data_IF_756253357811
#
_entry.id   IF_756253357811
#
_cell.length_a   1.000
_cell.length_b   1.000
_cell.length_c   1.000
_cell.angle_alpha   90.00
_cell.angle_beta   90.00
_cell.angle_gamma   90.00
#
_symmetry.space_group_name_H-M   'P 1'
#
loop_
_entity.id
_entity.type
_entity.pdbx_description
1 polymer ?
#
# COMPACT_ATOMS: atom_id res chain seq x y z
N UNK A 1 -0.39 3.69 -8.98
CA UNK A 1 -2.19 5.02 -9.17
C UNK A 1 -2.96 3.90 -9.01
N UNK A 2 -2.93 3.03 -9.16
CA UNK A 2 -4.17 1.80 -9.26
C UNK A 2 -5.22 1.97 -7.96
N UNK A 3 -4.90 2.18 -6.99
CA UNK A 3 -5.71 1.92 -5.89
C UNK A 3 -6.32 3.42 -5.64
N UNK A 4 -5.85 4.46 -6.00
CA UNK A 4 -6.04 5.75 -5.62
C UNK A 4 -7.73 5.94 -5.95
N UNK A 5 -8.20 6.59 -4.95
CA UNK A 5 -9.92 6.32 -4.67
C UNK A 5 -10.54 7.73 -3.90
N UNK A 6 -11.59 7.85 -3.69
CA UNK A 6 -11.90 9.16 -2.82
C UNK A 6 -11.74 8.86 -1.36
N UNK A 7 -11.68 7.65 -1.28
CA UNK A 7 -11.32 7.63 0.16
C UNK A 7 -10.12 7.93 0.46
N UNK A 8 -9.13 7.68 -0.45
CA UNK A 8 -7.53 9.07 -0.62
C UNK A 8 -7.78 10.32 -0.40
N UNK A 9 -9.05 10.59 -1.47
CA UNK A 9 -8.53 12.31 -1.16
C UNK A 9 -9.69 12.75 -0.30
N UNK A 10 -10.29 11.95 0.45
CA UNK A 10 -10.99 12.53 2.09
C UNK A 10 -10.52 12.24 3.39
N UNK A 11 -9.04 11.45 2.76
CA UNK A 11 -8.45 10.94 4.13
C UNK A 11 -7.07 12.06 4.48
N UNK A 12 -7.56 13.07 3.15
CA UNK A 12 -6.05 13.96 2.80
C UNK A 12 -5.49 13.62 2.06
N UNK A 13 -4.78 12.56 1.34
CA UNK A 13 -4.10 12.30 0.27
C UNK A 13 -4.21 12.46 -0.84
N UNK A 14 -3.16 13.09 -1.27
CA UNK A 14 -3.02 13.81 -2.82
C UNK A 14 -2.19 12.51 -4.07
N UNK A 15 -1.63 11.75 -3.79
CA UNK A 15 -1.39 10.77 -4.62
C UNK A 15 -0.81 9.43 -3.89
N UNK A 16 -0.77 8.46 -4.56
CA UNK A 16 -0.15 6.98 -4.22
C UNK A 16 1.03 6.76 -4.89
N UNK A 17 2.29 5.92 -4.43
CA UNK A 17 3.25 5.97 -5.55
C UNK A 17 3.47 4.79 -5.67
N UNK A 18 3.56 4.03 -7.49
CA UNK A 18 4.40 3.04 -7.44
C UNK A 18 5.58 2.64 -7.29
N UNK A 19 5.62 1.35 -6.93
CA UNK A 19 7.52 0.56 -6.63
C UNK A 19 8.54 1.44 -7.84
N UNK A 20 8.14 2.20 -9.04
CA UNK A 20 9.20 2.60 -9.70
C UNK A 20 9.29 3.89 -9.50
N UNK A 21 8.07 4.37 -8.89
CA UNK A 21 8.38 6.05 -8.67
C UNK A 21 9.39 6.20 -7.28
N UNK A 22 9.40 5.19 -6.23
CA UNK A 22 9.87 5.52 -5.53
C UNK A 22 11.45 4.96 -5.68
N UNK A 23 11.47 3.63 -6.54
CA UNK A 23 12.78 3.58 -7.05
C UNK A 23 13.52 4.63 -7.12
N UNK A 24 12.65 4.82 -8.22
CA UNK A 24 13.85 6.49 -9.07
C UNK A 24 13.90 7.59 -8.64
N UNK A 25 13.17 7.64 -7.06
CA UNK A 25 13.57 9.10 -6.49
C UNK A 25 14.39 8.38 -5.21
N UNK A 26 14.70 7.19 -4.90
CA UNK A 26 15.71 6.77 -3.95
C UNK A 26 17.23 6.96 -5.25
N UNK A 27 17.26 6.24 -6.31
CA UNK A 27 18.20 6.47 -6.97
C UNK A 27 18.77 7.88 -7.22
N UNK A 28 17.89 9.01 -7.75
CA UNK A 28 18.20 10.10 -7.79
C UNK A 28 18.69 10.80 -6.64
N UNK A 29 18.04 10.51 -5.16
CA UNK A 29 18.74 10.64 -4.02
C UNK A 29 20.33 10.55 -3.70
N UNK A 30 20.80 9.80 -4.29
CA UNK A 30 21.88 9.11 -4.33
C UNK A 30 22.17 8.08 -3.61
N UNK A 31 20.75 7.19 -3.26
CA UNK A 31 20.70 6.11 -2.65
C UNK A 31 20.83 4.77 -3.54
N UNK A 32 21.50 3.63 -3.25
CA UNK A 32 21.77 2.14 -3.55
C UNK A 32 20.33 1.69 -3.04
N UNK A 33 19.90 1.03 -3.71
CA UNK A 33 18.97 0.14 -3.17
C UNK A 33 18.36 -1.11 -3.37
N UNK A 34 18.97 -2.03 -1.81
CA UNK A 34 18.97 -2.95 -1.66
C UNK A 34 18.05 -3.88 -1.53
N UNK A 35 16.55 -3.41 -1.46
CA UNK A 35 15.59 -3.93 -2.04
C UNK A 35 14.39 -3.35 -2.23
N UNK A 36 13.55 -3.36 -2.96
CA UNK A 36 11.67 -2.85 -2.74
C UNK A 36 10.83 -3.73 -3.40
N UNK A 37 9.69 -3.94 -3.05
CA UNK A 37 8.34 -4.65 -2.95
C UNK A 37 7.01 -3.93 -2.56
N UNK A 38 6.38 -4.31 -3.11
CA UNK A 38 4.91 -4.20 -2.07
C UNK A 38 4.82 -4.88 -1.03
N UNK A 39 3.85 -4.45 -0.23
CA UNK A 39 3.66 -4.65 0.51
C UNK A 39 2.02 -4.47 1.19
N UNK A 40 1.14 -5.36 2.40
CA UNK A 40 -0.41 -4.75 2.91
C UNK A 40 -1.11 -5.42 1.52
N UNK A 41 -0.95 -6.49 0.95
CA UNK A 41 -2.09 -7.39 -0.45
C UNK A 41 -3.44 -6.83 0.71
N UNK A 42 -3.93 -6.99 1.89
CA UNK A 42 -4.77 -7.09 2.58
C UNK A 42 -5.73 -5.85 2.30
N UNK A 43 -4.79 -4.85 2.90
CA UNK A 43 -4.93 -3.56 2.68
C UNK A 43 -5.22 -3.37 1.17
N UNK A 44 -4.66 -3.34 0.63
CA UNK A 44 -5.18 -3.36 -0.95
C UNK A 44 -6.01 -4.06 -1.79
N UNK A 45 -6.45 -4.77 -1.77
CA UNK A 45 -7.67 -5.52 -1.42
C UNK A 45 -9.03 -5.02 -0.94
N UNK A 46 -8.81 -4.44 0.28
CA UNK A 46 -9.82 -3.99 1.18
C UNK A 46 -10.19 -2.52 0.21
N UNK A 47 -9.06 -2.16 -0.11
CA UNK A 47 -8.79 -0.45 -1.01
C UNK A 47 -9.73 -0.86 -2.35
N UNK A 48 -9.28 -1.46 -2.95
CA UNK A 48 -9.73 -1.76 -4.48
C UNK A 48 -11.60 -2.50 -4.28
N UNK A 49 -11.53 -3.05 -3.05
CA UNK A 49 -13.36 -3.61 -3.31
C UNK A 49 -13.90 -2.27 -2.95
N UNK A 50 -13.74 -1.28 -1.80
CA UNK A 50 -14.46 -0.34 -1.26
C UNK A 50 -14.05 0.94 -1.85
N UNK A 51 -12.97 0.97 -2.34
CA UNK A 51 -12.38 2.39 -2.86
C UNK A 51 -12.77 2.31 -4.61
N UNK A 52 -12.52 1.42 -5.33
CA UNK A 52 -12.57 1.35 -6.43
C UNK A 52 -13.75 0.43 -6.76
N UNK A 53 -13.96 -0.67 -6.87
CA UNK A 53 -15.20 -1.44 -7.27
C UNK A 53 -16.81 -0.87 -6.15
N UNK A 54 -17.01 -0.54 -5.23
CA UNK A 54 -17.75 -0.39 -4.17
C UNK A 54 -18.19 1.78 -4.51
N UNK A 55 -17.05 2.18 -4.89
CA UNK A 55 -16.85 3.51 -5.02
C UNK A 55 -17.19 4.33 -3.73
N UNK A 56 -16.96 3.72 -2.25
CA UNK A 56 -17.30 4.57 -1.69
C UNK A 56 -16.26 5.67 -0.95
N UNK A 57 -16.66 6.63 0.05
CA UNK A 57 -16.39 8.30 0.01
C UNK A 57 -15.36 7.50 1.17
N UNK A 58 -15.85 6.85 2.50
CA UNK A 58 -15.31 6.26 3.74
C UNK A 58 -15.04 5.05 3.97
N UNK A 59 -14.37 4.61 4.56
CA UNK A 59 -14.65 3.34 5.00
C UNK A 59 -15.60 2.94 6.78
N UNK A 60 -15.88 2.27 6.51
CA UNK A 60 -17.07 1.54 7.55
C UNK A 60 -15.76 1.70 9.11
N UNK A 61 -16.43 2.27 10.03
CA UNK A 61 -15.81 1.48 11.48
C UNK A 61 -15.63 0.12 12.03
N UNK A 62 -16.28 -0.62 11.73
CA UNK A 62 -16.49 -2.43 11.59
C UNK A 62 -15.59 -2.93 10.87
N UNK A 63 -15.41 -2.69 9.50
CA UNK A 63 -14.37 -2.73 8.82
C UNK A 63 -12.80 -2.31 9.46
N UNK A 64 -12.85 -1.55 9.56
CA UNK A 64 -11.51 -1.12 9.99
C UNK A 64 -10.78 -1.67 11.19
N UNK A 65 -11.96 -1.77 12.05
CA UNK A 65 -11.39 -2.98 13.64
C UNK A 65 -11.48 -3.93 13.05
N UNK A 66 -12.22 -4.60 12.18
CA UNK A 66 -11.61 -6.43 11.33
C UNK A 66 -10.51 -6.33 10.67
N UNK A 67 -10.15 -5.41 9.94
CA UNK A 67 -8.84 -5.01 9.29
C UNK A 67 -7.72 -5.03 10.40
N UNK A 68 -7.66 -4.25 11.04
CA UNK A 68 -6.68 -3.97 12.23
C UNK A 68 -6.72 -5.25 12.79
N UNK A 69 -7.42 -6.29 13.51
CA UNK A 69 -7.41 -7.39 13.77
C UNK A 69 -6.73 -8.49 13.05
N UNK A 70 -6.62 -8.76 11.46
CA UNK A 70 -6.17 -9.67 10.97
C UNK A 70 -4.82 -8.81 10.09
N UNK A 71 -4.70 -7.93 10.32
CA UNK A 71 -3.57 -6.85 9.63
C UNK A 71 -2.30 -7.73 9.98
N UNK A 72 -1.85 -7.95 11.21
CA UNK A 72 -0.61 -8.24 12.05
C UNK A 72 -0.09 -10.18 11.37
N UNK A 73 -1.43 -10.45 10.75
CA UNK A 73 -1.62 -12.04 10.87
C UNK A 73 -0.80 -12.20 9.41
N UNK A 74 -2.07 -11.50 8.13
CA UNK A 74 -1.62 -11.23 6.83
C UNK A 74 -0.28 -10.78 6.34
N UNK A 75 0.23 -9.66 7.44
CA UNK A 75 1.48 -8.92 7.16
C UNK A 75 2.83 -10.07 7.33
N UNK A 76 2.47 -10.75 8.20
CA UNK A 76 3.84 -11.89 8.90
C UNK A 76 3.55 -12.79 8.06
N UNK A 77 2.75 -13.35 6.94
CA UNK A 77 2.41 -14.05 5.81
C UNK A 77 2.86 -13.54 4.51
N UNK A 78 3.04 -12.16 4.56
CA UNK A 78 3.39 -11.37 3.55
C UNK A 78 4.79 -11.36 3.47
N UNK A 79 5.76 -11.34 4.71
CA UNK A 79 7.13 -11.25 4.43
C UNK A 79 7.59 -12.19 3.98
N UNK A 80 7.39 -13.47 3.87
CA UNK A 80 7.81 -14.68 3.21
C UNK A 80 7.22 -14.25 1.76
N UNK A 81 6.45 -13.81 1.39
CA UNK A 81 5.95 -13.77 -0.51
C UNK A 81 6.99 -12.36 -1.40
N UNK A 82 7.46 -12.59 -2.35
CA UNK A 82 7.60 -11.54 -3.09
C UNK A 82 6.33 -11.18 -3.89
N UNK A 83 5.51 -9.66 -3.46
CA UNK A 83 4.47 -9.67 -4.15
C UNK A 83 4.70 -8.54 -5.11
N UNK A 84 4.04 -8.93 -6.49
CA UNK A 84 4.12 -7.80 -7.57
C UNK A 84 2.92 -6.54 -7.20
N UNK A 85 2.72 -6.83 -6.08
CA UNK A 85 0.95 -6.03 -5.61
C UNK A 85 0.99 -5.99 -4.15
N UNK A 86 0.39 -4.54 -3.60
CA UNK A 86 0.31 -4.19 -1.97
C UNK A 86 -0.02 -2.78 -2.05
N UNK A 87 -1.23 -2.57 -0.83
CA UNK A 87 -1.61 -1.06 -0.43
C UNK A 87 0.20 -0.19 -0.13
N UNK A 88 1.15 -0.63 0.43
CA UNK A 88 2.32 0.06 0.81
C UNK A 88 3.43 -0.48 0.12
N UNK A 89 4.34 0.38 -0.03
CA UNK A 89 6.06 -0.10 -0.82
C UNK A 89 6.89 -0.05 0.28
N UNK A 90 7.71 -1.53 0.22
CA UNK A 90 8.44 -1.32 1.55
C UNK A 90 9.93 -1.47 0.47
N UNK A 91 10.89 -0.68 0.57
CA UNK A 91 12.18 0.31 -0.09
C UNK A 91 13.21 -0.17 1.14
N UNK A 92 14.36 -0.52 1.28
CA UNK A 92 15.43 -0.71 1.63
C UNK A 92 16.76 -0.23 0.49
N UNK A 93 17.38 0.81 1.54
CA UNK A 93 18.25 1.14 0.88
C UNK A 93 19.35 1.85 1.68
N UNK A 94 20.92 1.86 1.10
CA UNK A 94 21.89 2.22 1.84
C UNK A 94 22.83 3.70 0.99
N UNK A 95 22.70 4.50 1.85
CA UNK A 95 24.12 5.91 1.39
C UNK A 95 25.40 5.06 0.67
#
# INVERSE_FOLDING_TARGET
MRLYSDIDRNLGHCRRYELKDISQKLRNAGFKIIGARYYNILGAWGWLVNGKLLRRKYISPSQTRLFNKFLMFALKLEDCLNTSFGMSILAIAEK
#
